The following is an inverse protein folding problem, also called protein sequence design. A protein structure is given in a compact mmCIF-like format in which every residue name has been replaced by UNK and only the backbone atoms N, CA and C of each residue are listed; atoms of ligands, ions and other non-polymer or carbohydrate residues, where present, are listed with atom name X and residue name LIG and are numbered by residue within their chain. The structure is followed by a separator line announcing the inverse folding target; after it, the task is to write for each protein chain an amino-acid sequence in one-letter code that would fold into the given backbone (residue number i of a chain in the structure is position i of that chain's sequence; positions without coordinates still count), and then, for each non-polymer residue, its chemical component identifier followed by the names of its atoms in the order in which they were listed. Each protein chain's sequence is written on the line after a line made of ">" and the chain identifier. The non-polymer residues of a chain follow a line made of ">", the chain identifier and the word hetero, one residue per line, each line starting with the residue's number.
data_IF_996767826136
#
_entry.id   IF_996767826136
#
_cell.length_a   1.000
_cell.length_b   1.000
_cell.length_c   1.000
_cell.angle_alpha   90.00
_cell.angle_beta   90.00
_cell.angle_gamma   90.00
#
_symmetry.space_group_name_H-M   'P 1'
#
loop_
_entity.id
_entity.type
_entity.pdbx_description
1 polymer ?
#
# COMPACT_ATOMS: atom_id res chain seq x y z
N UNK A 1 28.03 13.21 37.39
CA UNK A 1 27.82 11.84 36.69
C UNK A 1 26.71 11.80 35.62
N UNK A 2 26.72 12.20 34.69
CA UNK A 2 25.14 12.53 33.55
C UNK A 2 24.78 10.89 33.15
N UNK A 3 23.49 11.64 33.43
CA UNK A 3 22.31 10.43 32.87
C UNK A 3 21.23 11.27 32.61
N UNK A 4 22.08 11.45 30.61
CA UNK A 4 20.72 12.31 30.07
C UNK A 4 20.43 11.65 29.14
N UNK A 5 18.83 11.58 29.90
CA UNK A 5 17.89 10.25 29.19
C UNK A 5 17.24 10.93 27.86
N UNK A 6 18.08 10.57 27.02
CA UNK A 6 17.88 10.40 25.43
C UNK A 6 16.17 10.33 25.10
N UNK A 7 15.31 11.31 24.84
CA UNK A 7 14.04 10.89 24.55
C UNK A 7 14.28 10.05 23.28
N UNK A 8 13.14 8.75 23.52
CA UNK A 8 12.96 8.09 22.76
C UNK A 8 12.67 9.03 21.11
N UNK A 9 13.50 8.88 19.95
CA UNK A 9 13.30 9.22 19.40
C UNK A 9 12.22 8.56 18.37
N UNK A 10 10.52 8.69 18.41
CA UNK A 10 9.71 8.44 17.92
C UNK A 10 10.15 8.31 16.11
N UNK A 11 10.27 7.12 15.59
CA UNK A 11 10.47 6.69 14.46
C UNK A 11 8.85 7.49 13.32
N UNK A 12 9.84 8.93 12.87
CA UNK A 12 8.21 9.12 12.65
C UNK A 12 8.28 8.33 10.84
N UNK A 13 6.81 8.06 10.71
CA UNK A 13 6.33 6.95 10.42
C UNK A 13 6.40 7.86 8.55
N UNK A 14 6.86 7.68 7.47
CA UNK A 14 6.80 7.80 6.56
C UNK A 14 5.20 8.86 5.91
N UNK A 15 5.29 9.83 5.38
CA UNK A 15 4.18 10.35 5.54
C UNK A 15 2.91 9.38 4.16
N UNK A 16 1.93 9.42 4.42
CA UNK A 16 0.64 8.76 3.69
C UNK A 16 0.69 9.90 2.36
N UNK A 17 0.43 9.74 1.47
CA UNK A 17 0.51 10.20 0.20
C UNK A 17 -0.30 9.68 -0.63
N UNK A 18 -1.61 10.63 -1.82
CA UNK A 18 -2.57 9.95 -2.23
C UNK A 18 -1.78 9.78 -3.67
N UNK A 19 -2.01 8.61 -4.46
CA UNK A 19 -1.77 8.44 -6.05
C UNK A 19 -3.22 8.34 -6.27
N UNK A 20 -3.69 8.89 -7.57
CA UNK A 20 -4.55 8.79 -8.54
C UNK A 20 -3.82 7.42 -9.93
N UNK A 21 -4.40 6.54 -9.81
CA UNK A 21 -4.29 5.67 -10.97
C UNK A 21 -5.46 6.22 -12.28
N UNK A 22 -4.60 7.36 -12.54
CA UNK A 22 -5.39 8.04 -13.91
C UNK A 22 -4.72 7.36 -15.04
N UNK A 23 -5.93 6.99 -15.92
CA UNK A 23 -5.15 6.84 -17.87
C UNK A 23 -5.65 5.26 -17.53
N UNK A 24 -6.16 4.53 -17.35
CA UNK A 24 -6.32 2.74 -17.33
C UNK A 24 -7.48 2.87 -17.80
N UNK A 25 -7.10 2.58 -19.69
CA UNK A 25 -7.69 1.75 -20.54
C UNK A 25 -7.42 0.32 -20.21
N UNK A 26 -8.20 -0.26 -20.24
CA UNK A 26 -8.20 -1.97 -20.32
C UNK A 26 -8.99 -2.43 -20.80
N UNK A 27 -8.32 -3.75 -21.40
CA UNK A 27 -9.61 -4.87 -21.99
C UNK A 27 -10.75 -5.10 -20.92
N UNK A 28 -11.89 -5.58 -21.72
CA UNK A 28 -13.08 -5.61 -20.90
C UNK A 28 -12.49 -6.90 -19.84
N UNK A 29 -12.14 -8.14 -20.85
CA UNK A 29 -11.45 -9.63 -20.15
C UNK A 29 -10.63 -9.24 -18.69
N UNK A 30 -9.56 -8.15 -18.73
CA UNK A 30 -8.79 -7.87 -18.32
C UNK A 30 -9.60 -7.14 -17.00
N UNK A 31 -10.50 -6.47 -17.26
CA UNK A 31 -11.22 -5.84 -16.12
C UNK A 31 -12.01 -6.66 -15.32
N UNK A 32 -13.19 -7.85 -15.88
CA UNK A 32 -13.66 -9.09 -15.39
C UNK A 32 -12.52 -9.58 -14.45
N UNK A 33 -11.48 -10.00 -15.27
CA UNK A 33 -10.46 -10.98 -14.63
C UNK A 33 -10.04 -10.18 -13.10
N UNK A 34 -9.70 -9.04 -13.13
CA UNK A 34 -9.36 -7.87 -12.01
C UNK A 34 -10.52 -7.78 -10.67
N UNK A 35 -11.16 -7.72 -11.11
CA UNK A 35 -12.68 -7.70 -10.13
C UNK A 35 -13.07 -8.62 -9.99
N UNK A 36 -12.90 -10.47 -10.39
CA UNK A 36 -13.36 -11.13 -10.10
C UNK A 36 -12.13 -11.70 -8.85
N UNK A 37 -11.23 -11.14 -8.75
CA UNK A 37 -9.42 -11.43 -8.02
C UNK A 37 -9.81 -10.54 -6.96
N UNK A 38 -10.47 -9.42 -7.31
CA UNK A 38 -10.34 -8.50 -5.79
C UNK A 38 -11.51 -9.03 -4.90
N UNK A 39 -12.85 -9.32 -5.59
CA UNK A 39 -13.75 -10.27 -5.09
C UNK A 39 -13.51 -11.09 -4.56
N UNK A 40 -12.38 -12.19 -5.01
CA UNK A 40 -12.14 -13.77 -3.65
C UNK A 40 -11.34 -13.05 -3.07
N UNK A 41 -10.32 -11.78 -2.96
CA UNK A 41 -9.83 -11.68 -1.41
C UNK A 41 -10.37 -10.41 -0.81
N UNK A 42 -11.21 -9.99 -1.13
CA UNK A 42 -12.07 -9.24 -0.43
C UNK A 42 -11.31 -7.98 -0.42
N UNK A 43 -10.47 -7.27 -1.41
CA UNK A 43 -9.96 -6.24 -1.29
C UNK A 43 -10.34 -5.26 -2.56
N UNK A 44 -10.61 -3.76 -2.53
CA UNK A 44 -10.83 -2.66 -3.80
C UNK A 44 -9.70 -2.78 -4.73
N UNK A 45 -10.26 -2.89 -6.15
CA UNK A 45 -9.11 -2.69 -7.15
C UNK A 45 -7.91 -1.98 -6.71
N UNK A 46 -7.98 -0.89 -6.35
CA UNK A 46 -6.65 -0.06 -5.81
C UNK A 46 -5.89 -0.94 -4.50
N UNK A 47 -6.34 -1.07 -4.03
CA UNK A 47 -5.53 -1.91 -2.86
C UNK A 47 -5.03 -3.03 -3.69
N UNK A 48 -5.71 -4.02 -4.40
CA UNK A 48 -5.34 -5.47 -5.45
C UNK A 48 -3.83 -4.63 -6.52
N UNK A 49 -4.35 -3.33 -7.02
CA UNK A 49 -3.03 -3.10 -7.75
C UNK A 49 -1.81 -2.43 -6.97
N UNK A 50 -2.12 -2.21 -5.81
CA UNK A 50 -0.90 -1.23 -4.93
C UNK A 50 0.05 -2.45 -4.39
N UNK A 51 -1.06 -3.47 -4.24
CA UNK A 51 -0.45 -4.58 -3.37
C UNK A 51 0.88 -5.23 -4.78
N UNK A 52 0.16 -5.69 -5.51
CA UNK A 52 0.90 -6.19 -7.22
C UNK A 52 1.87 -5.41 -7.67
N UNK A 53 1.81 -4.03 -7.27
CA UNK A 53 2.95 -3.00 -7.41
C UNK A 53 4.06 -2.83 -6.73
N UNK A 54 3.66 -3.28 -5.45
CA UNK A 54 4.54 -3.32 -4.41
C UNK A 54 5.26 -4.89 -4.27
N UNK A 55 4.83 -6.01 -4.69
CA UNK A 55 5.32 -7.47 -5.22
C UNK A 55 6.73 -6.93 -6.23
N UNK A 56 6.50 -6.62 -7.34
CA UNK A 56 6.93 -6.17 -8.28
C UNK A 56 8.46 -5.25 -7.62
N UNK A 57 8.07 -4.31 -6.96
CA UNK A 57 9.09 -3.20 -6.90
C UNK A 57 9.67 -3.96 -5.74
N UNK A 58 9.48 -4.82 -4.45
CA UNK A 58 10.66 -6.01 -3.85
C UNK A 58 11.50 -6.27 -4.60
N UNK A 59 10.32 -7.49 -5.46
CA UNK A 59 11.48 -8.69 -6.48
C UNK A 59 12.55 -7.81 -7.38
N UNK A 60 12.35 -6.14 -7.33
CA UNK A 60 13.32 -5.42 -8.48
C UNK A 60 14.46 -5.01 -7.56
N UNK A 61 14.18 -4.96 -5.82
CA UNK A 61 14.94 -5.10 -5.36
C UNK A 61 14.62 -3.06 -4.45
N UNK A 62 13.80 -2.97 -4.45
CA UNK A 62 13.22 -1.57 -3.74
C UNK A 62 12.84 -2.26 -2.30
N UNK A 63 12.90 -1.14 -1.73
CA UNK A 63 13.00 -0.95 0.05
C UNK A 63 12.20 -0.07 0.27
N UNK A 64 11.05 -0.17 0.97
CA UNK A 64 10.20 0.72 1.66
C UNK A 64 9.48 0.62 2.69
N UNK A 65 9.57 1.11 3.66
CA UNK A 65 8.54 0.88 5.13
C UNK A 65 7.16 -0.03 4.71
N UNK A 66 6.46 -0.06 3.75
CA UNK A 66 5.28 -0.54 3.96
C UNK A 66 4.56 -0.62 2.40
N UNK A 67 3.27 -0.86 2.13
CA UNK A 67 2.14 0.02 1.09
C UNK A 67 1.17 0.78 2.07
N UNK A 68 0.95 0.33 3.39
CA UNK A 68 -0.17 0.86 3.89
C UNK A 68 0.48 0.55 5.59
N UNK A 69 0.11 1.35 6.10
CA UNK A 69 0.31 1.77 7.47
C UNK A 69 -0.68 0.76 8.29
N UNK A 70 -0.17 0.19 9.61
CA UNK A 70 -1.48 -0.75 10.46
C UNK A 70 -2.42 0.41 10.65
N UNK A 71 -4.20 -0.19 10.11
CA UNK A 71 -4.98 1.12 10.51
C UNK A 71 -5.62 1.42 9.06
N UNK A 72 -4.47 1.38 7.86
CA UNK A 72 -5.14 1.92 6.84
C UNK A 72 -6.70 1.41 5.93
N UNK A 73 -6.04 -0.20 6.19
CA UNK A 73 -7.30 -1.16 5.45
C UNK A 73 -8.46 -1.15 6.64
N UNK A 74 -8.63 -0.34 7.40
CA UNK A 74 -10.16 -0.48 8.46
C UNK A 74 -10.95 0.87 7.08
N UNK A 75 -11.95 0.29 6.61
CA UNK A 75 -12.85 0.98 5.98
C UNK A 75 -13.74 1.75 7.33
N UNK A 76 -13.47 3.23 7.18
CA UNK A 76 -14.30 3.69 8.28
C UNK A 76 -15.64 3.67 7.79
N UNK A 77 -16.41 3.22 8.58
CA UNK A 77 -17.74 3.18 8.10
C UNK A 77 -18.80 4.26 7.83
#
# INVERSE_FOLDING_TARGET
>A
MLTSSRPRQGQGQDPIVNIMLSGGRVTTTFREALFDATAREGLSVNEYCLMAAAEKLRASGHQFSGIFTPGDTEASN
#
